data_IF_443237278199
#
_entry.id   IF_443237278199
#
_cell.length_a   1.000
_cell.length_b   1.000
_cell.length_c   1.000
_cell.angle_alpha   90.00
_cell.angle_beta   90.00
_cell.angle_gamma   90.00
#
_symmetry.space_group_name_H-M   'P 1'
#
loop_
_entity.id
_entity.type
_entity.pdbx_description
1 polymer ?
#
# COMPACT_ATOMS: atom_id res chain seq x y z
N UNK A 1 -5.22 15.76 0.24
CA UNK A 1 -3.98 16.33 0.12
C UNK A 1 -2.63 15.23 0.13
N UNK A 2 -1.84 14.75 -0.66
CA UNK A 2 -1.01 14.08 -0.44
C UNK A 2 0.11 14.39 -0.37
N UNK A 3 0.82 14.96 0.93
CA UNK A 3 2.21 15.65 0.56
C UNK A 3 3.44 14.83 1.07
N UNK A 4 3.62 14.57 -0.26
CA UNK A 4 5.00 13.72 -0.84
C UNK A 4 6.66 15.19 -0.35
N UNK A 5 6.35 16.36 -0.55
CA UNK A 5 7.37 17.56 -0.27
C UNK A 5 6.57 18.92 -0.54
N UNK A 6 7.99 19.64 -0.50
CA UNK A 6 7.60 21.28 -0.89
C UNK A 6 6.61 21.68 -1.90
N UNK A 7 6.81 21.50 -3.08
CA UNK A 7 6.77 21.99 -4.49
C UNK A 7 5.26 21.40 -4.80
N UNK A 8 4.22 22.67 -5.42
CA UNK A 8 3.29 22.51 -5.78
C UNK A 8 3.25 22.56 -6.94
N UNK A 9 2.03 21.41 -7.92
CA UNK A 9 1.92 21.74 -9.07
C UNK A 9 0.62 22.29 -9.65
N UNK A 10 0.25 23.47 -8.79
CA UNK A 10 -0.81 23.95 -8.96
C UNK A 10 -1.05 24.91 -10.84
N UNK A 11 -0.16 25.33 -11.23
CA UNK A 11 0.25 25.58 -12.52
C UNK A 11 0.56 24.91 -13.63
N UNK A 12 0.42 23.38 -13.71
CA UNK A 12 0.67 22.83 -14.60
C UNK A 12 -1.19 21.77 -15.29
N UNK A 13 -1.25 21.81 -16.28
CA UNK A 13 -2.20 21.34 -17.32
C UNK A 13 -2.83 19.75 -16.80
N UNK A 14 -3.64 19.30 -17.27
CA UNK A 14 -4.14 18.15 -16.22
C UNK A 14 -3.74 17.11 -17.46
N UNK A 15 -2.09 16.40 -17.47
CA UNK A 15 -1.88 15.60 -17.92
C UNK A 15 -2.46 14.54 -16.93
N UNK A 16 -3.31 13.47 -18.30
CA UNK A 16 -3.17 12.23 -17.54
C UNK A 16 -2.97 11.10 -18.12
N UNK A 17 -1.80 10.94 -17.28
CA UNK A 17 -1.03 9.71 -17.83
C UNK A 17 -1.74 8.27 -17.89
N UNK A 18 -2.14 7.83 -18.57
CA UNK A 18 -2.47 6.26 -19.09
C UNK A 18 -1.69 5.38 -17.67
N UNK A 19 -2.55 4.62 -17.03
CA UNK A 19 -1.84 3.73 -16.13
C UNK A 19 -1.09 2.78 -16.88
N UNK A 20 0.41 2.40 -16.67
CA UNK A 20 0.86 1.24 -17.87
C UNK A 20 0.20 -0.42 -16.91
N UNK A 21 0.15 -1.56 -17.97
CA UNK A 21 -0.09 -2.83 -17.32
C UNK A 21 0.17 -3.51 -16.47
N UNK A 22 2.13 -3.25 -15.95
CA UNK A 22 2.20 -3.59 -14.49
C UNK A 22 1.71 -2.55 -13.30
N UNK A 23 1.11 -1.58 -13.35
CA UNK A 23 0.14 -0.80 -12.71
C UNK A 23 -1.30 -1.65 -12.21
N UNK A 24 -1.22 -2.24 -13.49
CA UNK A 24 -3.25 -3.22 -13.11
C UNK A 24 -2.93 -4.56 -12.43
N UNK A 25 -1.44 -4.84 -12.80
CA UNK A 25 -0.97 -6.37 -12.36
C UNK A 25 -0.93 -6.02 -10.69
N UNK A 26 -0.32 -5.10 -10.56
CA UNK A 26 -0.10 -4.41 -8.84
C UNK A 26 -1.40 -4.33 -8.56
N UNK A 27 -2.54 -3.51 -8.86
CA UNK A 27 -4.00 -3.42 -8.75
C UNK A 27 -4.69 -4.73 -8.43
N UNK A 28 -4.46 -5.48 -9.19
CA UNK A 28 -5.01 -6.98 -9.27
C UNK A 28 -3.96 -7.72 -7.85
N UNK A 29 -3.09 -7.43 -8.13
CA UNK A 29 -2.76 -8.42 -6.48
C UNK A 29 -2.77 -7.74 -5.19
N UNK A 30 -2.86 -6.55 -5.43
CA UNK A 30 -3.17 -6.33 -4.30
C UNK A 30 -5.29 -6.30 -3.49
N UNK A 31 -5.51 -6.68 -4.35
CA UNK A 31 -7.39 -6.90 -4.73
C UNK A 31 -7.06 -8.62 -4.00
N UNK A 32 -6.68 -9.08 -4.93
CA UNK A 32 -6.05 -10.53 -4.34
C UNK A 32 -5.99 -11.13 -3.24
N UNK A 33 -4.98 -9.94 -2.52
CA UNK A 33 -4.45 -10.11 -1.13
C UNK A 33 -5.20 -9.59 -0.18
N UNK A 34 -6.21 -9.18 -0.35
CA UNK A 34 -7.61 -8.27 0.23
C UNK A 34 -8.64 -9.75 0.52
N UNK A 35 -8.82 -10.27 -0.62
CA UNK A 35 -10.10 -11.17 -0.42
C UNK A 35 -9.18 -12.47 0.37
N UNK A 36 -7.97 -12.80 0.42
CA UNK A 36 -7.35 -13.79 1.45
C UNK A 36 -7.49 -13.50 2.41
N UNK A 37 -7.09 -11.79 3.19
CA UNK A 37 -7.31 -11.44 3.94
C UNK A 37 -8.75 -11.75 4.64
N UNK A 38 -9.50 -11.28 3.70
CA UNK A 38 -10.89 -11.70 4.17
C UNK A 38 -11.42 -13.05 4.72
N UNK A 39 -10.94 -13.69 3.41
CA UNK A 39 -11.58 -15.45 3.69
C UNK A 39 -10.56 -15.68 4.96
N UNK A 40 -9.59 -15.48 5.23
CA UNK A 40 -8.94 -15.67 6.57
C UNK A 40 -9.46 -15.38 8.20
N UNK A 41 -9.88 -13.96 8.02
CA UNK A 41 -10.80 -13.02 9.14
C UNK A 41 -12.01 -13.77 8.93
N UNK A 42 -12.79 -14.35 8.35
CA UNK A 42 -14.05 -14.80 8.58
C UNK A 42 -13.48 -16.08 8.58
N UNK A 43 -12.74 -17.14 8.77
CA UNK A 43 -12.27 -18.56 9.46
C UNK A 43 -11.89 -18.12 11.02
N UNK A 44 -11.27 -17.48 10.82
CA UNK A 44 -10.84 -17.02 12.44
C UNK A 44 -12.12 -16.63 12.94
N UNK A 45 -13.00 -15.95 12.77
CA UNK A 45 -14.13 -15.43 13.19
C UNK A 45 -15.25 -16.35 13.53
N UNK A 46 -15.12 -17.76 12.91
CA UNK A 46 -16.24 -19.00 12.85
C UNK A 46 -15.37 -20.31 13.57
N UNK A 47 -14.03 -20.11 13.97
CA UNK A 47 -13.62 -21.23 14.59
C UNK A 47 -12.69 -20.70 16.05
N UNK A 48 -12.68 -19.45 15.87
CA UNK A 48 -11.87 -18.89 16.92
C UNK A 48 -13.30 -19.29 18.55
N UNK A 49 -12.76 -19.97 19.80
CA UNK A 49 -13.33 -19.48 21.06
C UNK A 49 -13.00 -18.10 21.47
N UNK A 50 -12.08 -17.52 21.18
CA UNK A 50 -11.79 -15.90 22.00
C UNK A 50 -12.04 -15.00 21.07
N UNK A 51 -13.06 -14.52 21.37
CA UNK A 51 -13.57 -13.25 20.76
C UNK A 51 -12.84 -11.51 20.72
N UNK A 52 -12.12 -11.89 21.11
CA UNK A 52 -10.68 -11.03 21.22
C UNK A 52 -10.01 -11.10 19.96
N UNK A 53 -9.31 -12.39 19.69
CA UNK A 53 -8.45 -12.36 18.35
C UNK A 53 -9.70 -12.30 17.06
N UNK A 54 -11.09 -12.98 17.28
CA UNK A 54 -11.86 -12.76 15.88
C UNK A 54 -12.15 -11.24 15.51
N UNK A 55 -12.43 -10.73 16.80
CA UNK A 55 -12.82 -9.02 16.09
C UNK A 55 -11.47 -8.63 15.98
N UNK A 56 -10.60 -8.61 16.21
CA UNK A 56 -9.26 -7.78 16.21
C UNK A 56 -8.70 -8.53 14.51
N UNK A 57 -9.04 -9.76 14.31
CA UNK A 57 -8.96 -9.73 12.91
C UNK A 57 -10.18 -9.73 11.68
N UNK A 58 -10.94 -9.27 12.32
CA UNK A 58 -12.03 -8.53 11.42
C UNK A 58 -11.80 -7.22 10.95
N UNK A 59 -11.35 -6.33 12.37
CA UNK A 59 -11.11 -4.88 12.47
C UNK A 59 -9.16 -4.98 11.76
N UNK A 60 -8.43 -5.75 11.58
CA UNK A 60 -7.34 -5.78 10.56
C UNK A 60 -7.76 -5.86 9.23
N UNK A 61 -8.65 -6.74 8.67
CA UNK A 61 -9.07 -7.04 7.41
C UNK A 61 -9.84 -5.76 6.93
N UNK A 62 -10.91 -4.63 7.91
CA UNK A 62 -11.13 -3.85 7.66
C UNK A 62 -10.42 -2.90 6.92
N UNK A 63 -9.56 -2.91 8.03
CA UNK A 63 -8.11 -1.55 7.88
C UNK A 63 -7.79 -1.75 6.76
N UNK A 64 -7.25 -3.03 6.93
CA UNK A 64 -6.34 -3.29 5.48
C UNK A 64 -7.24 -2.81 4.27
N UNK A 65 -8.78 -3.37 3.83
CA UNK A 65 -9.93 -2.66 3.08
C UNK A 65 -9.89 -1.18 2.70
N UNK A 66 -9.98 -0.60 3.73
CA UNK A 66 -9.65 0.76 3.87
C UNK A 66 -8.88 1.06 3.15
N UNK A 67 -7.39 0.66 3.51
CA UNK A 67 -6.02 1.60 3.24
C UNK A 67 -6.47 1.16 1.59
N UNK A 68 -6.44 -0.26 1.22
CA UNK A 68 -6.32 -1.09 0.26
C UNK A 68 -7.80 0.45 -0.97
N UNK A 69 -8.42 0.81 -0.46
CA UNK A 69 -9.19 1.82 -0.91
C UNK A 69 -8.83 3.48 -1.06
N UNK A 70 -8.33 3.60 0.36
CA UNK A 70 -7.36 5.34 0.24
C UNK A 70 -6.68 5.18 -0.61
N UNK A 71 -5.33 4.48 -0.56
CA UNK A 71 -4.68 4.21 -1.42
C UNK A 71 -4.53 3.53 -2.72
N UNK A 72 -5.39 2.85 -3.05
CA UNK A 72 -6.10 2.91 -4.41
C UNK A 72 -6.69 4.13 -5.37
N UNK A 73 -7.38 4.55 -4.41
CA UNK A 73 -8.30 6.00 -4.47
C UNK A 73 -7.07 6.78 -5.20
N UNK A 74 -6.09 7.40 -3.99
CA UNK A 74 -5.01 8.13 -4.09
C UNK A 74 -4.08 8.00 -5.63
N UNK A 75 -3.88 6.87 -6.01
CA UNK A 75 -3.80 6.26 -7.30
C UNK A 75 -4.47 6.91 -8.37
N UNK A 76 -5.85 7.43 -8.33
CA UNK A 76 -6.58 7.88 -9.41
C UNK A 76 -6.71 9.45 -9.12
N UNK A 77 -5.99 9.93 -7.86
CA UNK A 77 -6.06 11.36 -8.01
C UNK A 77 -5.07 12.24 -9.10
N UNK A 78 -5.82 13.65 -9.23
CA UNK A 78 -5.17 14.34 -10.16
C UNK A 78 -4.07 15.20 -9.91
N UNK A 79 -2.53 15.14 -10.61
CA UNK A 79 -1.53 15.26 -10.60
C UNK A 79 -1.70 16.96 -9.20
N UNK A 80 -2.70 17.67 -9.49
CA UNK A 80 -2.66 18.93 -8.34
C UNK A 80 -2.93 18.27 -7.04
N UNK A 81 -2.88 17.65 -6.11
CA UNK A 81 -3.54 16.99 -5.46
C UNK A 81 -2.03 16.25 -4.54
N UNK A 82 -1.07 16.52 -5.13
CA UNK A 82 0.51 15.76 -4.88
C UNK A 82 1.11 16.73 -4.83
N UNK A 83 2.04 17.32 -3.70
CA UNK A 83 2.67 17.64 -3.35
C UNK A 83 4.02 16.83 -3.61
N UNK A 84 5.27 17.02 -4.70
CA UNK A 84 6.47 16.98 -4.72
C UNK A 84 7.49 17.46 -3.90
N UNK A 85 8.67 16.44 -3.69
CA UNK A 85 10.19 16.81 -3.05
C UNK A 85 11.14 17.34 -3.41
N UNK A 86 10.42 17.80 -5.47
CA UNK A 86 11.35 17.97 -6.35
C UNK A 86 10.86 19.34 -7.05
N UNK A 87 11.67 20.51 -7.30
CA UNK A 87 10.74 21.36 -8.40
C UNK A 87 10.71 20.75 -9.45
N UNK A 88 9.36 21.07 -9.94
CA UNK A 88 8.90 20.54 -11.04
C UNK A 88 8.75 21.29 -12.18
N UNK A 89 9.72 20.60 -13.45
CA UNK A 89 9.77 21.63 -14.61
C UNK A 89 8.65 20.34 -15.58
N UNK A 90 8.06 21.62 -16.86
CA UNK A 90 7.22 21.34 -17.90
C UNK A 90 7.57 19.23 -18.91
N UNK A 91 8.98 19.50 -18.48
CA UNK A 91 9.83 18.07 -19.26
C UNK A 91 9.84 17.40 -18.22
N UNK A 92 9.88 17.10 -17.38
CA UNK A 92 9.84 16.11 -16.09
C UNK A 92 8.85 15.68 -14.75
N UNK A 93 6.76 16.94 -15.24
CA UNK A 93 6.52 16.55 -14.48
C UNK A 93 5.75 15.09 -14.77
N UNK A 94 5.69 14.58 -16.31
CA UNK A 94 5.27 13.71 -16.76
C UNK A 94 5.48 11.99 -15.79
N UNK A 95 6.99 12.45 -15.50
CA UNK A 95 8.06 11.02 -14.97
C UNK A 95 8.05 11.05 -13.75
N UNK A 96 7.83 12.41 -13.30
CA UNK A 96 7.43 12.54 -11.34
C UNK A 96 6.18 12.04 -11.24
N UNK A 97 5.27 12.31 -11.88
CA UNK A 97 3.58 11.93 -11.16
C UNK A 97 3.99 10.25 -11.80
N UNK A 98 4.33 9.72 -13.00
CA UNK A 98 4.06 8.26 -12.87
C UNK A 98 5.47 7.74 -12.29
N UNK A 99 6.31 7.90 -11.89
CA UNK A 99 7.14 7.65 -10.46
C UNK A 99 5.99 7.67 -9.07
N UNK A 100 5.43 8.83 -8.76
CA UNK A 100 4.15 8.60 -7.47
C UNK A 100 3.28 7.83 -7.83
N UNK A 101 2.69 7.70 -8.64
CA UNK A 101 1.57 6.94 -9.17
C UNK A 101 1.98 5.22 -8.96
N UNK A 102 3.07 4.72 -9.32
CA UNK A 102 3.91 3.48 -9.21
C UNK A 102 4.00 3.23 -7.77
N UNK A 103 4.49 4.20 -7.10
CA UNK A 103 5.20 3.76 -5.71
C UNK A 103 3.47 4.02 -5.01
N UNK A 104 2.77 4.70 -5.19
CA UNK A 104 1.07 4.84 -4.28
C UNK A 104 1.17 3.39 -4.41
N UNK A 105 0.77 2.32 -5.54
CA UNK A 105 0.40 1.36 -6.12
C UNK A 105 0.97 0.21 -5.32
N UNK A 106 2.70 0.48 -5.41
CA UNK A 106 3.76 -0.51 -4.55
C UNK A 106 3.46 -0.91 -3.35
N UNK A 107 3.26 0.30 -2.58
CA UNK A 107 2.96 0.85 -1.10
C UNK A 107 1.39 -0.07 -0.62
N UNK A 108 0.62 0.49 -1.61
CA UNK A 108 -0.70 -0.38 -1.25
C UNK A 108 -0.31 -1.78 -1.08
N UNK A 109 -0.10 -2.29 -2.49
CA UNK A 109 0.52 -3.81 -2.02
C UNK A 109 0.89 -4.57 -1.32
N UNK A 110 2.41 -3.94 -0.88
CA UNK A 110 2.96 -3.24 0.97
C UNK A 110 2.39 -3.65 2.04
N UNK A 111 1.24 -2.65 2.06
CA UNK A 111 0.44 -2.37 3.33
C UNK A 111 -0.59 -3.78 3.43
N UNK A 112 -1.12 -3.92 1.99
CA UNK A 112 -2.39 -4.91 1.65
C UNK A 112 -1.67 -6.49 2.54
N UNK A 113 -0.80 -6.76 2.00
CA UNK A 113 0.57 -7.78 2.69
C UNK A 113 0.45 -7.67 3.89
N UNK A 114 0.64 -6.45 4.81
CA UNK A 114 0.87 -6.47 6.13
C UNK A 114 -0.14 -6.68 6.72
N UNK A 115 -1.03 -6.33 6.60
CA UNK A 115 -2.70 -6.70 7.20
C UNK A 115 -2.74 -8.04 7.28
N UNK A 116 -2.44 -8.93 5.46
CA UNK A 116 -2.67 -9.93 5.54
C UNK A 116 -1.93 -10.79 6.83
N UNK A 117 -0.47 -10.60 6.94
CA UNK A 117 0.45 -11.41 8.04
C UNK A 117 -0.08 -10.97 9.01
N UNK A 118 -0.56 -9.66 9.76
CA UNK A 118 -1.07 -9.30 10.78
C UNK A 118 -2.38 -10.66 11.27
N UNK A 119 -3.12 -10.28 10.42
CA UNK A 119 -4.42 -11.87 10.49
C UNK A 119 -4.04 -12.77 10.35
N UNK A 120 -2.94 -13.55 9.37
CA UNK A 120 -2.58 -15.16 9.92
C UNK A 120 -1.50 -14.81 10.60
N UNK A 121 -0.90 -14.12 11.57
CA UNK A 121 -0.49 -14.05 12.86
C UNK A 121 -0.91 -14.46 13.96
N UNK A 122 -2.52 -13.83 14.36
CA UNK A 122 -3.41 -14.34 15.11
C UNK A 122 -4.06 -15.87 15.02
N UNK A 123 -3.99 -15.83 13.65
CA UNK A 123 -4.27 -17.37 13.64
C UNK A 123 -3.16 -18.77 13.77
N UNK A 124 -1.72 -18.26 13.68
CA UNK A 124 -1.25 -18.96 13.82
C UNK A 124 -0.91 -19.15 15.68
N UNK A 125 -0.99 -18.01 16.48
CA UNK A 125 -1.45 -18.16 18.18
C UNK A 125 -2.22 -19.07 18.09
N UNK A 126 -3.87 -19.10 17.48
CA UNK A 126 -4.49 -20.36 17.83
C UNK A 126 -4.51 -21.92 17.17
N UNK A 127 -4.19 -22.04 16.83
CA UNK A 127 -3.35 -23.09 15.92
C UNK A 127 -1.99 -23.91 16.63
N UNK A 128 -1.74 -22.89 17.98
CA UNK A 128 -0.67 -23.21 18.46
C UNK A 128 1.11 -23.10 17.67
N UNK A 129 0.75 -22.93 16.17
CA UNK A 129 1.92 -22.89 15.01
C UNK A 129 2.59 -21.58 15.99
N UNK A 130 4.48 -21.57 16.02
CA UNK A 130 5.50 -21.58 16.54
C UNK A 130 5.10 -19.63 15.62
N UNK A 131 4.60 -18.60 16.16
CA UNK A 131 5.01 -17.16 15.26
C UNK A 131 6.01 -16.53 15.14
N UNK A 132 6.93 -17.43 15.13
CA UNK A 132 8.34 -16.67 13.79
C UNK A 132 8.15 -16.63 13.18
N UNK A 133 7.26 -17.50 12.29
CA UNK A 133 7.56 -16.96 10.55
C UNK A 133 6.64 -15.81 10.17
N UNK A 134 5.51 -15.26 10.95
CA UNK A 134 4.57 -14.34 10.62
C UNK A 134 5.46 -13.30 11.08
N UNK A 135 5.90 -12.88 12.59
CA UNK A 135 6.90 -11.70 12.77
C UNK A 135 7.76 -11.51 11.70
N UNK A 136 8.42 -12.48 11.05
CA UNK A 136 9.43 -12.38 10.19
C UNK A 136 9.29 -11.43 9.32
N UNK A 137 8.31 -12.05 8.78
CA UNK A 137 7.27 -11.94 7.23
C UNK A 137 6.64 -10.48 7.70
N UNK A 138 6.37 -10.36 8.96
CA UNK A 138 5.40 -9.03 9.00
C UNK A 138 6.80 -8.19 9.19
N UNK A 139 8.18 -8.26 9.77
CA UNK A 139 8.82 -7.21 9.82
C UNK A 139 9.82 -7.20 8.60
N UNK A 140 9.96 -8.35 7.35
CA UNK A 140 10.84 -7.66 6.17
C UNK A 140 9.59 -6.83 5.39
N UNK A 141 8.25 -7.20 5.47
CA UNK A 141 7.65 -6.30 4.95
C UNK A 141 7.50 -4.86 5.12
N UNK A 142 7.50 -4.61 6.70
CA UNK A 142 7.85 -3.49 6.84
C UNK A 142 9.29 -2.70 6.52
N UNK A 143 10.31 -3.41 6.63
CA UNK A 143 11.65 -3.06 6.06
C UNK A 143 11.49 -2.65 4.70
N UNK A 144 10.90 -3.57 3.95
CA UNK A 144 10.74 -3.16 2.35
C UNK A 144 10.08 -2.20 2.33
N UNK A 145 8.86 -1.44 2.55
CA UNK A 145 8.02 -0.72 2.68
C UNK A 145 9.25 0.72 2.92
N UNK A 146 9.82 0.67 3.75
CA UNK A 146 10.90 1.60 4.04
C UNK A 146 11.79 1.97 2.97
N UNK A 147 12.46 0.45 2.75
CA UNK A 147 13.11 0.79 1.36
C UNK A 147 12.56 0.98 0.41
N UNK A 148 11.01 0.62 -0.02
CA UNK A 148 10.83 1.47 -1.04
C UNK A 148 10.32 2.92 -1.21
N UNK A 149 10.24 3.55 -0.10
CA UNK A 149 10.36 4.94 0.36
C UNK A 149 11.76 5.66 0.19
N UNK A 150 12.59 5.05 0.40
CA UNK A 150 14.17 5.55 0.23
C UNK A 150 14.65 5.60 -1.29
N UNK A 151 14.32 4.37 -1.71
CA UNK A 151 14.64 4.14 -3.62
C UNK A 151 13.72 5.47 -4.69
N UNK A 152 12.18 5.85 -3.65
CA UNK A 152 11.46 6.58 -4.12
C UNK A 152 12.72 7.97 -4.14
N UNK A 153 12.33 8.24 -3.06
CA UNK A 153 13.46 9.38 -2.86
C UNK A 153 14.50 9.66 -3.79
N UNK A 154 15.46 8.59 -3.66
CA UNK A 154 16.71 8.61 -5.01
C UNK A 154 16.29 8.83 -5.99
N UNK A 155 14.89 8.05 -6.43
CA UNK A 155 14.79 8.40 -7.75
C UNK A 155 14.31 9.67 -8.18
N UNK A 156 13.52 9.93 -7.23
CA UNK A 156 12.93 12.07 -6.96
C UNK A 156 14.28 12.75 -7.22
N UNK A 157 15.31 12.78 -6.72
CA UNK A 157 16.44 13.43 -6.64
C UNK A 157 17.76 13.33 -7.71
N UNK A 158 17.07 11.93 -8.64
CA UNK A 158 18.06 11.57 -9.63
C UNK A 158 17.61 12.17 -10.93
N UNK A 159 16.27 12.31 -11.46
CA UNK A 159 15.79 12.76 -12.38
C UNK A 159 14.85 14.16 -12.05
N UNK A 160 15.96 14.94 -11.59
CA UNK A 160 15.62 16.56 -11.90
C UNK A 160 15.17 17.43 -12.62
#
# INVERSE_FOLDING_TARGET
MLNLGSYSTKEFPNIRVYPTVIDRILEGVAVLLAVAAWGCAIWVYTHAEDKIVANFSLLAAGLGTFCLLLVGFSAYFPIRWIRFPVRITERNVAVQYLMAVRIARILNVCLTLLFLTLVFSKVEVEYGIPQGLCNIITGAVGGLLILVLIVYYILAFKYK
#
